data_IF_372186231822
#
_entry.id   IF_372186231822
#
_cell.length_a   1.000
_cell.length_b   1.000
_cell.length_c   1.000
_cell.angle_alpha   90.00
_cell.angle_beta   90.00
_cell.angle_gamma   90.00
#
_symmetry.space_group_name_H-M   'P 1'
#
loop_
_entity.id
_entity.type
_entity.pdbx_description
1 polymer ?
#
# COMPACT_ATOMS: atom_id res chain seq x y z
N UNK A 1 -10.51 -19.98 8.59
CA UNK A 1 -11.54 -19.19 10.37
C UNK A 1 -11.12 -20.53 11.14
N UNK A 2 -11.31 -21.37 11.49
CA UNK A 2 -10.73 -21.76 12.86
C UNK A 2 -9.74 -21.66 13.78
N UNK A 3 -8.66 -21.20 12.98
CA UNK A 3 -7.49 -20.06 14.02
C UNK A 3 -8.14 -18.85 14.09
N UNK A 4 -8.43 -18.43 13.52
CA UNK A 4 -8.80 -16.86 14.09
C UNK A 4 -10.00 -16.69 14.64
N UNK A 5 -10.98 -17.76 15.15
CA UNK A 5 -11.73 -17.49 16.08
C UNK A 5 -11.09 -18.56 17.02
N UNK A 6 -10.12 -18.86 17.77
CA UNK A 6 -10.00 -18.90 18.55
C UNK A 6 -8.92 -18.20 19.36
N UNK A 7 -8.08 -17.52 18.08
CA UNK A 7 -7.26 -16.71 18.17
C UNK A 7 -7.48 -15.25 18.50
N UNK A 8 -8.39 -14.58 17.77
CA UNK A 8 -9.29 -13.49 17.77
C UNK A 8 -10.29 -13.22 18.20
N UNK A 9 -10.56 -14.21 18.83
CA UNK A 9 -12.47 -14.33 18.48
C UNK A 9 -13.08 -13.87 16.77
N UNK A 10 -12.50 -14.04 16.44
CA UNK A 10 -13.56 -13.33 14.98
C UNK A 10 -13.75 -15.11 13.97
N UNK A 11 -14.77 -14.64 13.81
CA UNK A 11 -15.79 -16.35 13.48
C UNK A 11 -16.39 -16.32 11.94
N UNK A 12 -16.50 -14.81 11.42
CA UNK A 12 -16.84 -14.64 10.49
C UNK A 12 -16.41 -13.57 9.59
N UNK A 13 -16.79 -13.04 8.00
CA UNK A 13 -16.38 -11.87 7.65
C UNK A 13 -16.98 -10.35 7.86
N UNK A 14 -17.95 -10.29 9.22
CA UNK A 14 -18.39 -9.44 9.20
C UNK A 14 -17.98 -9.09 10.79
N UNK A 15 -17.97 -9.39 11.63
CA UNK A 15 -17.15 -9.95 12.38
C UNK A 15 -15.43 -9.64 12.78
N UNK A 16 -14.94 -9.59 11.34
CA UNK A 16 -13.56 -9.16 11.19
C UNK A 16 -13.65 -7.82 11.07
N UNK A 17 -14.45 -7.84 10.04
CA UNK A 17 -14.91 -5.62 9.19
C UNK A 17 -14.96 -5.10 10.72
N UNK A 18 -15.82 -5.84 11.81
CA UNK A 18 -16.64 -4.83 12.83
C UNK A 18 -15.42 -4.48 13.81
N UNK A 19 -14.30 -5.81 13.62
CA UNK A 19 -13.20 -5.78 14.65
C UNK A 19 -12.03 -4.63 13.94
N UNK A 20 -12.36 -4.57 12.86
CA UNK A 20 -11.42 -2.94 12.36
C UNK A 20 -11.69 -2.06 13.01
N UNK A 21 -13.32 -1.88 12.28
CA UNK A 21 -14.48 -0.42 12.97
C UNK A 21 -14.07 -0.14 14.02
N UNK A 22 -14.46 -1.24 15.24
CA UNK A 22 -13.94 -0.94 16.87
C UNK A 22 -12.53 -0.61 16.68
N UNK A 23 -11.24 -1.01 16.54
CA UNK A 23 -10.31 -0.36 16.67
C UNK A 23 -9.76 1.13 16.28
N UNK A 24 -10.74 1.55 15.17
CA UNK A 24 -11.07 2.87 14.82
C UNK A 24 -11.88 3.73 15.57
N UNK A 25 -12.39 3.03 16.08
CA UNK A 25 -13.37 3.71 16.98
C UNK A 25 -13.23 4.24 18.49
N UNK A 26 -13.29 5.52 18.66
CA UNK A 26 -12.97 6.72 19.86
C UNK A 26 -11.81 7.29 19.64
N UNK A 27 -11.19 7.39 18.43
CA UNK A 27 -10.33 8.60 17.82
C UNK A 27 -10.38 9.82 18.02
N UNK A 28 -9.87 10.16 18.45
CA UNK A 28 -10.21 11.99 18.58
C UNK A 28 -10.40 12.95 17.58
N UNK A 29 -11.52 13.76 17.36
CA UNK A 29 -11.93 14.58 16.07
C UNK A 29 -10.79 15.00 15.29
N UNK A 30 -10.05 15.41 15.87
CA UNK A 30 -8.54 16.48 15.50
C UNK A 30 -7.87 15.63 14.78
N UNK A 31 -7.64 13.96 15.56
CA UNK A 31 -7.12 12.85 14.50
C UNK A 31 -7.19 12.43 13.12
N UNK A 32 -6.64 11.56 12.69
CA UNK A 32 -6.98 10.68 11.34
C UNK A 32 -6.72 9.19 11.67
N UNK A 33 -7.50 8.50 10.73
CA UNK A 33 -6.74 6.88 11.52
C UNK A 33 -6.26 6.61 9.89
N UNK A 34 -4.93 6.05 9.83
CA UNK A 34 -4.26 5.26 8.68
C UNK A 34 -4.49 3.91 8.75
N UNK A 35 -4.90 3.38 8.23
CA UNK A 35 -5.37 1.39 7.80
C UNK A 35 -3.72 1.18 7.31
N UNK A 36 -3.27 0.01 8.32
CA UNK A 36 -2.48 -0.84 8.03
C UNK A 36 -2.94 -2.30 7.57
N UNK A 37 -2.65 -2.67 6.01
CA UNK A 37 -3.07 -4.23 5.88
C UNK A 37 -2.17 -5.07 4.93
N UNK A 38 -2.34 -6.29 4.58
CA UNK A 38 -1.66 -7.20 3.90
C UNK A 38 -2.18 -7.02 2.34
N UNK A 39 -3.05 -7.30 2.35
CA UNK A 39 -4.51 -7.10 0.78
C UNK A 39 -4.75 -5.60 1.19
N UNK A 40 -4.82 -5.15 -0.25
CA UNK A 40 -6.15 -3.86 -0.13
C UNK A 40 -7.39 -4.44 0.16
N UNK A 41 -8.46 -3.34 0.12
CA UNK A 41 -9.71 -3.75 -0.29
C UNK A 41 -10.15 -4.44 -1.34
N UNK A 42 -11.17 -5.32 -1.40
CA UNK A 42 -11.96 -5.34 -2.62
C UNK A 42 -12.72 -3.98 -3.27
N UNK A 43 -12.81 -4.39 -4.53
CA UNK A 43 -13.75 -3.28 -5.74
C UNK A 43 -12.40 -2.45 -5.96
N UNK A 44 -11.09 -2.95 -5.95
CA UNK A 44 -9.84 -1.82 -6.77
C UNK A 44 -9.24 -2.98 -7.89
N UNK A 45 -10.06 -3.77 -7.87
CA UNK A 45 -8.79 -4.88 -8.84
C UNK A 45 -9.65 -5.76 -9.97
N UNK A 46 -10.58 -4.41 -11.19
CA UNK A 46 -11.12 -4.73 -12.06
C UNK A 46 -10.43 -5.22 -13.23
N UNK A 47 -9.08 -4.71 -13.40
CA UNK A 47 -7.94 -5.50 -14.17
C UNK A 47 -6.64 -5.87 -13.71
N UNK A 48 -6.36 -6.69 -14.45
CA UNK A 48 -4.68 -6.64 -13.89
C UNK A 48 -3.71 -6.26 -13.35
N UNK A 49 -3.76 -5.14 -13.98
CA UNK A 49 -2.92 -3.79 -13.85
C UNK A 49 -3.21 -2.90 -12.18
N UNK A 50 -4.67 -3.27 -12.28
CA UNK A 50 -5.38 -2.47 -10.92
C UNK A 50 -4.47 -2.76 -9.86
N UNK A 51 -4.10 -2.03 -8.92
CA UNK A 51 -3.96 -1.94 -7.50
C UNK A 51 -4.01 -3.55 -6.93
N UNK A 52 -5.50 -4.01 -7.03
CA UNK A 52 -5.61 -5.24 -6.49
C UNK A 52 -5.71 -6.14 -7.67
N UNK A 53 -5.72 -6.22 -8.65
CA UNK A 53 -6.08 -6.99 -9.76
C UNK A 53 -5.49 -8.79 -10.00
N UNK A 54 -5.77 -9.30 -10.06
CA UNK A 54 -5.26 -10.43 -10.49
C UNK A 54 -4.43 -10.70 -11.69
N UNK A 55 -3.29 -11.01 -12.07
CA UNK A 55 -2.48 -11.21 -13.09
C UNK A 55 -1.80 -12.07 -13.29
N UNK A 56 -2.01 -13.23 -12.56
CA UNK A 56 -1.36 -14.70 -12.93
C UNK A 56 -2.19 -15.52 -13.28
N UNK A 57 -3.49 -15.33 -13.68
CA UNK A 57 -4.62 -15.76 -14.51
C UNK A 57 -5.21 -14.90 -15.87
N UNK A 58 -5.46 -15.73 -16.99
CA UNK A 58 -6.18 -15.05 -18.00
C UNK A 58 -7.42 -14.52 -17.60
N UNK A 59 -8.19 -15.22 -16.61
CA UNK A 59 -9.32 -14.59 -16.58
C UNK A 59 -9.28 -13.16 -15.88
N UNK A 60 -8.28 -12.79 -15.06
CA UNK A 60 -8.05 -11.48 -14.47
C UNK A 60 -8.83 -11.43 -12.81
N UNK A 61 -9.34 -10.39 -12.55
CA UNK A 61 -10.12 -10.36 -11.26
C UNK A 61 -9.80 -9.68 -9.88
N UNK A 62 -10.39 -9.32 -8.99
CA UNK A 62 -10.03 -8.41 -7.74
C UNK A 62 -10.06 -9.67 -6.98
N UNK A 63 -8.46 -9.08 -6.36
CA UNK A 63 -7.98 -9.96 -5.19
C UNK A 63 -7.82 -8.81 -3.58
N UNK A 64 -8.85 -7.98 -3.78
CA UNK A 64 -8.75 -7.46 -2.75
C UNK A 64 -9.42 -8.51 -1.63
N UNK A 65 -9.34 -8.02 -0.37
CA UNK A 65 -9.82 -8.54 0.87
C UNK A 65 -11.40 -7.46 0.67
N UNK A 66 -12.76 -8.59 1.18
CA UNK A 66 -13.77 -8.31 1.65
C UNK A 66 -14.09 -7.62 2.59
N UNK A 67 -12.96 -7.72 3.78
CA UNK A 67 -13.77 -7.84 5.37
C UNK A 67 -13.08 -5.81 5.24
N UNK A 68 -11.58 -5.72 4.66
CA UNK A 68 -11.31 -4.18 4.68
C UNK A 68 -12.20 -3.57 4.18
N UNK A 69 -12.96 -4.26 2.49
CA UNK A 69 -13.36 -3.36 1.88
C UNK A 69 -14.77 -2.98 2.88
N UNK A 70 -15.46 -3.84 3.32
CA UNK A 70 -16.43 -3.64 4.09
C UNK A 70 -16.32 -2.96 5.87
N UNK A 71 -15.33 -2.82 6.26
CA UNK A 71 -14.85 -1.93 7.50
C UNK A 71 -14.89 -0.35 6.76
N UNK A 72 -13.90 -0.55 5.75
CA UNK A 72 -13.87 0.91 5.28
C UNK A 72 -15.43 1.42 4.81
N UNK A 73 -16.61 0.77 4.13
CA UNK A 73 -17.13 1.22 4.00
C UNK A 73 -18.36 1.62 5.59
N UNK A 74 -18.62 0.77 6.24
CA UNK A 74 -18.89 0.81 7.75
C UNK A 74 -18.24 2.04 8.54
N UNK A 75 -16.99 2.50 8.26
CA UNK A 75 -16.51 3.57 8.74
C UNK A 75 -16.96 4.94 8.29
N UNK A 76 -16.91 4.91 6.46
CA UNK A 76 -17.43 5.66 6.41
C UNK A 76 -19.19 6.05 6.02
N UNK A 77 -19.85 5.43 6.35
CA UNK A 77 -21.94 5.20 6.43
C UNK A 77 -21.99 5.77 7.90
N UNK A 78 -20.74 5.13 9.42
CA UNK A 78 -21.46 5.41 10.24
C UNK A 78 -20.70 6.22 11.31
N UNK A 79 -19.79 6.95 10.76
CA UNK A 79 -18.68 7.86 11.43
C UNK A 79 -18.64 9.36 10.50
N UNK A 80 -17.96 10.14 11.24
CA UNK A 80 -17.19 11.20 10.33
C UNK A 80 -15.69 11.06 11.15
N UNK A 81 -15.26 9.49 11.18
CA UNK A 81 -13.84 9.53 11.08
C UNK A 81 -13.44 9.72 9.82
N UNK A 82 -11.94 10.52 9.81
CA UNK A 82 -10.97 10.62 8.69
C UNK A 82 -10.48 9.61 8.48
N UNK A 83 -10.39 8.37 7.64
CA UNK A 83 -9.67 7.63 6.42
C UNK A 83 -8.70 7.77 5.46
N UNK A 84 -7.98 9.14 5.37
CA UNK A 84 -6.93 9.65 4.20
C UNK A 84 -6.52 8.62 3.93
N UNK A 85 -6.03 7.47 4.37
CA UNK A 85 -4.90 6.91 4.15
C UNK A 85 -4.98 4.97 4.47
N UNK A 86 -5.15 4.49 3.50
CA UNK A 86 -4.70 2.51 3.44
C UNK A 86 -3.39 2.28 2.69
N UNK A 87 -2.75 1.54 3.68
CA UNK A 87 -1.53 1.77 2.92
C UNK A 87 -1.47 -0.54 3.24
N UNK A 88 -1.47 -1.24 2.02
CA UNK A 88 -0.91 -2.46 1.66
C UNK A 88 0.09 -2.68 0.91
N UNK A 89 -0.16 -4.24 0.73
CA UNK A 89 1.28 -4.73 -0.19
C UNK A 89 0.59 -6.21 -0.64
N UNK A 90 1.36 -7.07 -0.78
CA UNK A 90 0.87 -8.59 -1.59
C UNK A 90 0.98 -8.43 -3.11
N UNK A 91 0.30 -7.64 -3.63
CA UNK A 91 -0.17 -7.57 -4.98
C UNK A 91 1.62 -6.83 -5.06
N UNK A 92 2.52 -7.36 -6.23
CA UNK A 92 3.93 -6.67 -6.30
C UNK A 92 3.91 -5.76 -7.59
N UNK A 93 4.73 -5.10 -7.71
CA UNK A 93 4.91 -3.90 -8.44
C UNK A 93 4.77 -4.46 -10.41
N UNK A 94 5.36 -5.30 -10.22
CA UNK A 94 5.79 -6.05 -11.10
C UNK A 94 5.16 -6.94 -11.86
N UNK A 95 4.02 -7.05 -12.65
CA UNK A 95 3.09 -7.71 -13.36
C UNK A 95 3.54 -9.21 -13.93
N UNK A 96 2.96 -10.37 -13.37
CA UNK A 96 3.39 -11.64 -13.94
C UNK A 96 3.88 -11.82 -15.31
N UNK A 97 4.86 -12.34 -15.72
CA UNK A 97 5.03 -12.84 -16.81
C UNK A 97 5.68 -11.48 -17.70
N UNK A 98 5.62 -11.11 -17.05
CA UNK A 98 6.61 -9.25 -17.87
C UNK A 98 5.92 -8.41 -18.05
N UNK A 99 4.51 -8.39 -18.00
CA UNK A 99 2.92 -7.70 -18.19
C UNK A 99 3.28 -5.70 -18.13
N UNK A 100 3.99 -5.75 -17.67
CA UNK A 100 4.73 -3.93 -17.12
C UNK A 100 4.35 -4.33 -15.61
N UNK A 101 3.75 -3.21 -15.13
CA UNK A 101 3.66 -2.50 -14.00
C UNK A 101 2.18 -2.21 -13.46
N UNK A 102 1.85 -2.70 -12.02
CA UNK A 102 0.55 -1.90 -11.58
C UNK A 102 0.22 -1.04 -10.82
N UNK A 103 -0.75 -0.52 -11.14
CA UNK A 103 -1.37 0.69 -10.27
C UNK A 103 -0.64 0.63 -8.91
N UNK A 104 -0.33 1.71 -8.55
CA UNK A 104 0.70 1.56 -6.99
C UNK A 104 -0.11 2.24 -5.94
N UNK A 105 -1.20 3.10 -6.45
CA UNK A 105 -1.25 4.80 -5.67
C UNK A 105 -2.70 4.56 -6.53
N UNK A 106 -4.57 4.11 -5.98
CA UNK A 106 -5.09 4.93 -6.53
C UNK A 106 -6.28 5.52 -5.25
N UNK A 107 -6.74 6.79 -5.69
CA UNK A 107 -7.66 7.87 -5.15
C UNK A 107 -9.20 7.43 -4.94
N UNK A 108 -9.88 7.46 -3.58
CA UNK A 108 -11.13 6.77 -4.11
C UNK A 108 -11.87 8.32 -4.52
N UNK A 109 -13.35 7.48 -5.33
CA UNK A 109 -13.91 8.28 -5.90
C UNK A 109 -14.24 10.09 -5.33
N UNK A 110 -14.37 10.05 -3.93
CA UNK A 110 -14.85 11.27 -3.41
C UNK A 110 -13.75 11.89 -3.16
N UNK A 111 -12.19 11.15 -3.42
CA UNK A 111 -10.91 12.06 -2.69
C UNK A 111 -10.59 11.94 -1.84
N UNK A 112 -11.30 11.16 -0.71
CA UNK A 112 -11.10 11.28 1.00
C UNK A 112 -9.47 10.13 1.11
N UNK A 113 -10.08 9.15 0.32
CA UNK A 113 -9.07 7.92 0.51
C UNK A 113 -7.82 7.75 -0.26
N UNK A 114 -6.49 7.90 -0.03
CA UNK A 114 -5.71 7.18 -0.87
C UNK A 114 -5.00 5.96 -0.06
N UNK A 115 -5.35 5.02 -1.42
CA UNK A 115 -4.81 3.48 -1.24
C UNK A 115 -3.24 3.61 -1.87
N UNK A 116 -2.91 3.08 -0.96
CA UNK A 116 -1.23 3.03 -1.06
C UNK A 116 -0.71 1.48 -1.18
N UNK A 117 0.13 1.09 -2.29
CA UNK A 117 0.72 -0.41 -2.42
C UNK A 117 2.07 -0.41 -2.38
N UNK A 118 2.54 -0.72 -0.77
CA UNK A 118 4.29 -0.62 -1.03
C UNK A 118 4.95 -2.06 -1.21
N UNK A 119 4.17 -2.53 -1.74
CA UNK A 119 4.90 -4.42 -2.61
C UNK A 119 5.71 -4.26 -3.73
N UNK A 120 7.26 -3.18 -3.32
CA UNK A 120 8.31 -3.29 -4.17
C UNK A 120 9.02 -4.86 -4.23
N UNK A 121 9.24 -5.54 -5.18
CA UNK A 121 9.77 -6.54 -5.34
C UNK A 121 10.49 -6.78 -7.07
N UNK A 122 12.29 -7.43 -6.27
CA UNK A 122 13.11 -6.96 -4.93
C UNK A 122 12.80 -5.61 -4.25
N UNK A 123 12.80 -5.79 -3.37
CA UNK A 123 12.92 -4.48 -2.43
C UNK A 123 14.32 -3.58 -2.55
N UNK A 124 14.89 -4.95 -2.56
CA UNK A 124 16.76 -4.66 -2.27
C UNK A 124 17.33 -4.83 -3.59
N UNK A 125 17.94 -4.37 -3.80
CA UNK A 125 18.96 -5.00 -5.06
C UNK A 125 20.63 -4.54 -4.79
N UNK A 126 20.96 -5.84 -5.41
CA UNK A 126 23.03 -5.94 -4.95
C UNK A 126 23.51 -4.80 -6.08
N UNK A 127 24.37 -4.13 -6.01
CA UNK A 127 25.29 -3.11 -6.42
C UNK A 127 26.73 -4.02 -6.99
N UNK A 128 27.07 -5.01 -7.82
CA UNK A 128 28.96 -5.42 -7.85
C UNK A 128 29.65 -4.52 -7.57
N UNK A 129 30.87 -5.11 -6.61
CA UNK A 129 31.86 -4.18 -6.84
C UNK A 129 32.63 -3.54 -8.15
N UNK A 130 32.88 -2.73 -8.05
CA UNK A 130 33.12 -1.92 -9.32
C UNK A 130 32.51 -1.03 -10.18
N UNK A 131 31.08 -1.42 -10.32
CA UNK A 131 30.18 -0.70 -11.34
C UNK A 131 29.79 0.14 -11.84
N UNK A 132 30.69 1.10 -10.51
CA UNK A 132 31.43 2.47 -10.65
C UNK A 132 32.16 2.79 -10.17
N UNK A 133 34.05 3.80 -10.89
CA UNK A 133 35.11 3.20 -10.80
C UNK A 133 35.35 3.65 -8.88
N UNK A 134 34.12 4.88 -8.43
CA UNK A 134 34.37 5.25 -6.99
C UNK A 134 34.12 3.94 -6.22
N UNK A 135 33.75 2.93 -6.81
CA UNK A 135 33.11 2.28 -5.49
C UNK A 135 34.08 0.85 -4.97
N UNK A 136 34.73 0.87 -3.67
CA UNK A 136 35.55 -0.38 -3.23
C UNK A 136 34.69 -1.12 -2.88
N UNK A 137 34.09 -0.84 -2.40
CA UNK A 137 32.94 -2.12 -1.61
C UNK A 137 31.67 -2.40 -2.70
N UNK A 138 30.86 -3.65 -2.42
CA UNK A 138 29.72 -3.95 -2.99
C UNK A 138 28.51 -2.71 -2.08
N UNK A 139 27.39 -2.65 -3.12
CA UNK A 139 26.43 -1.73 -2.38
C UNK A 139 24.79 -2.13 -2.21
N UNK A 140 24.11 -1.65 -2.17
CA UNK A 140 22.61 -2.02 -1.98
C UNK A 140 22.03 -0.66 -2.98
N UNK A 141 21.05 -1.23 -3.72
CA UNK A 141 20.22 -0.10 -3.79
C UNK A 141 18.45 -0.48 -3.52
N UNK A 142 17.78 0.28 -2.60
CA UNK A 142 16.65 0.10 -1.53
C UNK A 142 15.88 0.77 -2.09
N UNK A 143 14.19 0.22 -2.35
CA UNK A 143 12.91 0.69 -2.40
C UNK A 143 12.30 1.16 -1.17
N UNK A 144 11.82 2.53 -1.25
CA UNK A 144 11.25 3.16 -0.28
C UNK A 144 10.44 3.76 -0.78
N UNK A 145 8.61 3.86 -0.45
CA UNK A 145 7.69 4.33 -0.74
C UNK A 145 7.09 4.98 0.70
N UNK A 146 7.46 6.97 0.05
CA UNK A 146 7.09 7.58 0.84
C UNK A 146 5.92 8.58 1.19
N UNK A 147 5.29 8.68 1.89
CA UNK A 147 3.43 9.49 1.96
C UNK A 147 3.87 10.67 2.78
N UNK A 148 3.47 11.73 2.06
CA UNK A 148 3.68 13.22 2.54
C UNK A 148 2.22 13.20 3.19
N UNK A 149 1.89 13.62 4.12
CA UNK A 149 0.50 14.10 4.98
C UNK A 149 0.58 15.42 5.58
N UNK A 150 -0.18 16.60 4.98
CA UNK A 150 -0.39 18.06 5.98
C UNK A 150 -1.98 17.68 6.03
N UNK A 151 -2.04 18.25 7.35
CA UNK A 151 -3.36 18.77 7.61
C UNK A 151 -4.65 17.63 7.61
N UNK A 152 -4.13 16.38 8.04
CA UNK A 152 -4.49 15.35 7.54
C UNK A 152 -5.13 14.63 6.57
N UNK A 153 -4.71 15.34 5.38
CA UNK A 153 -4.67 14.86 3.59
C UNK A 153 -3.46 14.52 3.33
N UNK A 154 -3.27 13.69 2.11
CA UNK A 154 -2.34 13.06 1.78
C UNK A 154 -1.78 13.76 0.19
N UNK A 155 -0.80 14.64 0.37
CA UNK A 155 -0.16 15.58 -0.77
C UNK A 155 0.56 15.07 -1.46
N UNK A 156 1.51 13.88 -1.22
CA UNK A 156 2.20 13.08 -1.96
C UNK A 156 2.58 12.03 -1.81
N UNK A 157 3.02 11.31 -2.80
CA UNK A 157 3.37 9.76 -2.75
C UNK A 157 4.77 9.49 -4.18
N UNK A 158 5.67 8.94 -3.52
CA UNK A 158 6.69 8.91 -4.43
C UNK A 158 6.99 7.58 -3.50
N UNK A 159 7.94 6.90 -4.85
CA UNK A 159 9.02 5.59 -4.68
C UNK A 159 10.12 6.37 -4.88
N UNK A 160 11.46 6.31 -4.19
CA UNK A 160 12.34 6.83 -4.01
C UNK A 160 13.62 5.25 -3.76
N UNK A 161 14.35 5.54 -4.95
CA UNK A 161 15.54 4.11 -4.73
C UNK A 161 16.67 4.77 -4.30
N UNK A 162 17.30 4.00 -2.97
CA UNK A 162 18.30 5.12 -2.21
C UNK A 162 19.14 3.38 -2.70
N UNK A 163 20.41 4.40 -3.05
CA UNK A 163 21.81 3.28 -3.20
C UNK A 163 22.77 4.23 -2.05
N UNK A 164 23.24 2.42 -1.47
CA UNK A 164 23.77 2.56 0.45
C UNK A 164 24.84 2.17 -0.07
N UNK A 165 25.97 2.32 0.17
CA UNK A 165 27.36 2.20 -0.24
C UNK A 165 28.66 2.11 1.26
N UNK A 166 28.95 1.60 2.08
CA UNK A 166 29.25 1.55 3.45
C UNK A 166 28.52 3.22 4.12
N UNK A 167 28.75 3.76 4.62
CA UNK A 167 28.35 4.95 5.12
C UNK A 167 26.98 5.93 4.14
N UNK A 168 27.69 5.84 2.92
CA UNK A 168 27.17 6.85 1.93
C UNK A 168 25.74 6.77 1.87
N UNK A 169 24.81 7.35 1.56
CA UNK A 169 23.52 7.14 0.75
C UNK A 169 23.36 8.19 -0.05
N UNK A 170 22.57 7.85 -1.31
CA UNK A 170 22.15 8.82 -1.90
C UNK A 170 20.98 8.39 -2.86
N UNK A 171 19.94 9.18 -3.32
CA UNK A 171 18.94 8.87 -4.10
C UNK A 171 18.94 8.80 -5.46
N UNK A 172 18.67 7.67 -5.95
CA UNK A 172 19.37 7.45 -7.54
C UNK A 172 18.01 7.33 -8.37
N UNK A 173 16.76 7.48 -7.94
CA UNK A 173 15.58 7.15 -8.66
C UNK A 173 14.44 7.77 -7.63
N UNK A 174 13.67 8.70 -8.43
CA UNK A 174 12.13 9.15 -7.46
C UNK A 174 11.04 9.24 -8.69
N UNK A 175 10.12 8.35 -8.66
CA UNK A 175 9.14 8.70 -9.48
C UNK A 175 7.53 9.29 -8.31
N UNK A 176 6.90 10.28 -8.40
CA UNK A 176 5.97 10.64 -8.02
C UNK A 176 4.77 9.89 -8.65
N UNK A 177 4.38 9.43 -7.82
CA UNK A 177 3.09 8.10 -8.13
C UNK A 177 1.92 9.38 -7.30
N UNK A 178 1.76 10.29 -6.70
CA UNK A 178 0.65 10.69 -6.27
C UNK A 178 1.04 12.38 -6.07
N UNK A 179 0.48 13.52 -6.27
CA UNK A 179 0.41 14.87 -5.52
C UNK A 179 -0.79 15.39 -6.05
N UNK A 180 -1.06 15.68 -4.95
CA UNK A 180 -2.26 16.67 -4.87
C UNK A 180 -2.10 18.21 -5.02
N UNK A 181 -2.61 18.73 -6.16
CA UNK A 181 -2.09 19.65 -6.76
C UNK A 181 -3.41 20.81 -6.36
N UNK A 182 -3.82 21.10 -5.33
CA UNK A 182 -4.68 21.50 -4.69
C UNK A 182 -4.22 22.02 -3.26
#
# INVERSE_FOLDING_TARGET
MLHCSHRYGVRNMDESAGAICRAAFGTPEVHVVIILAHNGPTGLGSQAEDICGRDWTDQGGDQGDPNLEHALRQLKETTELSVPLVVFGHMHKELDGGKGNRKMVVQDSDNKIVYVNGAIVPRVKETPVGAAEELESGGTIRAFTLVEILDGKIKKVVDSWVQVVGSMVKIVEEETLFEDVT
#
